data_IF_694477074149
#
_entry.id   IF_694477074149
#
_cell.length_a   1.000
_cell.length_b   1.000
_cell.length_c   1.000
_cell.angle_alpha   90.00
_cell.angle_beta   90.00
_cell.angle_gamma   90.00
#
_symmetry.space_group_name_H-M   'P 1'
#
loop_
_entity.id
_entity.type
_entity.pdbx_description
1 polymer ?
#
# COMPACT_ATOMS: atom_id res chain seq x y z
N UNK A 1 35.16 8.45 -2.56
CA UNK A 1 34.72 7.39 -2.34
C UNK A 1 33.48 7.33 -2.41
N UNK A 2 32.51 7.90 -4.05
CA UNK A 2 30.99 7.79 -4.20
C UNK A 2 30.04 7.19 -4.03
N UNK A 3 29.62 7.47 -2.72
CA UNK A 3 28.33 6.28 -2.48
C UNK A 3 27.35 6.43 -3.34
N UNK A 4 27.17 5.07 -3.95
CA UNK A 4 25.62 5.10 -5.05
C UNK A 4 24.95 5.68 -4.36
N UNK A 5 23.89 6.61 -5.02
CA UNK A 5 22.65 6.85 -4.84
C UNK A 5 21.97 6.17 -4.46
N UNK A 6 21.63 6.48 -3.03
CA UNK A 6 20.04 5.64 -1.83
C UNK A 6 19.72 5.30 -2.66
N UNK A 7 18.41 4.24 -3.05
CA UNK A 7 17.57 3.76 -3.90
C UNK A 7 17.10 2.54 -2.82
N UNK A 8 15.88 2.74 -3.17
CA UNK A 8 15.09 1.79 -2.47
C UNK A 8 13.83 1.17 -3.46
N UNK A 9 13.64 -0.25 -3.26
CA UNK A 9 13.01 -0.55 -4.44
C UNK A 9 11.68 -1.70 -3.55
N UNK A 10 10.57 -1.39 -3.59
CA UNK A 10 9.48 -1.93 -2.78
C UNK A 10 8.50 -2.51 -3.50
N UNK A 11 8.65 -4.03 -3.75
CA UNK A 11 7.55 -4.82 -4.48
C UNK A 11 6.53 -5.41 -3.66
N UNK A 12 4.92 -5.12 -4.53
CA UNK A 12 4.02 -5.72 -3.54
C UNK A 12 3.03 -6.45 -4.44
N UNK A 13 2.42 -7.72 -3.86
CA UNK A 13 2.07 -8.54 -4.92
C UNK A 13 0.57 -8.44 -5.15
N UNK A 14 -0.27 -8.70 -5.98
CA UNK A 14 -1.78 -8.57 -6.31
C UNK A 14 -2.63 -8.88 -5.33
N UNK A 15 -3.92 -9.28 -5.21
CA UNK A 15 -4.61 -9.68 -3.94
C UNK A 15 -5.96 -10.23 -4.81
N UNK A 16 -6.34 -11.64 -4.24
CA UNK A 16 -7.66 -11.70 -4.67
C UNK A 16 -8.40 -11.31 -3.15
N UNK A 17 -9.82 -10.56 -3.11
CA UNK A 17 -10.24 -10.46 -2.09
C UNK A 17 -11.63 -11.82 -1.83
N UNK A 18 -11.65 -12.64 -1.32
CA UNK A 18 -12.65 -13.84 -1.20
C UNK A 18 -13.80 -13.61 -0.86
N UNK A 19 -14.30 -12.16 -0.49
CA UNK A 19 -15.16 -12.30 0.25
C UNK A 19 -15.68 -11.16 1.25
N UNK A 20 -16.56 -11.12 1.92
CA UNK A 20 -16.56 -10.76 3.42
C UNK A 20 -17.49 -11.41 4.20
N UNK A 21 -17.24 -12.00 5.11
CA UNK A 21 -17.76 -12.82 6.53
C UNK A 21 -19.00 -12.60 7.27
N UNK A 22 -18.98 -11.25 7.38
CA UNK A 22 -19.98 -11.29 8.62
C UNK A 22 -20.63 -9.48 7.52
N UNK A 23 -21.91 -9.46 7.27
CA UNK A 23 -22.74 -8.50 6.58
C UNK A 23 -23.50 -7.56 7.42
N UNK A 24 -23.73 -8.44 7.95
CA UNK A 24 -25.13 -7.66 9.31
C UNK A 24 -24.71 -7.17 10.64
N UNK A 25 -23.41 -7.95 11.35
CA UNK A 25 -22.77 -7.73 12.60
C UNK A 25 -23.07 -7.41 13.61
N UNK A 26 -24.04 -9.19 13.58
CA UNK A 26 -24.63 -9.39 14.45
C UNK A 26 -23.35 -9.83 15.98
N UNK A 27 -22.52 -9.85 15.61
CA UNK A 27 -21.34 -10.03 16.06
C UNK A 27 -20.45 -9.02 17.37
N UNK A 28 -21.31 -7.94 17.02
CA UNK A 28 -20.64 -6.19 16.98
C UNK A 28 -19.29 -5.77 16.04
N UNK A 29 -19.12 -6.47 14.95
CA UNK A 29 -18.31 -5.97 13.93
C UNK A 29 -18.42 -6.44 12.83
N UNK A 30 -18.41 -5.86 11.57
CA UNK A 30 -19.17 -5.73 10.01
C UNK A 30 -17.77 -6.05 9.34
N UNK A 31 -18.14 -7.08 8.08
CA UNK A 31 -17.11 -6.79 6.90
C UNK A 31 -16.06 -7.58 7.31
N UNK A 32 -15.90 -8.25 8.30
CA UNK A 32 -14.99 -9.41 8.03
C UNK A 32 -14.51 -10.04 6.98
N UNK A 33 -13.22 -10.46 6.41
CA UNK A 33 -13.02 -10.86 4.83
C UNK A 33 -11.94 -11.36 5.12
N UNK A 34 -12.22 -12.31 3.67
CA UNK A 34 -11.45 -13.13 3.63
C UNK A 34 -10.23 -12.73 2.25
N UNK A 35 -8.35 -12.88 2.29
CA UNK A 35 -8.34 -12.59 0.75
C UNK A 35 -6.96 -13.43 0.75
N UNK A 36 -6.37 -13.49 -0.52
CA UNK A 36 -4.69 -14.31 -1.10
C UNK A 36 -4.39 -13.52 -1.92
N UNK A 37 -2.90 -13.77 -1.60
CA UNK A 37 -1.80 -13.23 -2.14
C UNK A 37 -1.09 -13.72 -3.57
N UNK A 38 -1.43 -13.19 -4.50
CA UNK A 38 -1.27 -13.76 -6.31
C UNK A 38 0.19 -13.55 -6.35
N UNK A 39 0.72 -14.95 -6.50
CA UNK A 39 2.56 -14.78 -7.46
C UNK A 39 2.02 -14.11 -8.65
N UNK A 40 3.30 -13.99 -9.57
CA UNK A 40 3.30 -13.31 -10.88
C UNK A 40 2.44 -12.45 -10.85
N UNK A 41 1.79 -11.36 -10.07
CA UNK A 41 1.23 -10.14 -10.30
C UNK A 41 1.52 -9.04 -9.47
N UNK A 42 2.48 -8.33 -9.74
CA UNK A 42 2.99 -7.06 -8.47
C UNK A 42 3.04 -5.56 -9.28
N UNK A 43 3.06 -4.79 -8.32
CA UNK A 43 3.67 -3.32 -8.37
C UNK A 43 4.80 -3.21 -7.63
N UNK A 44 5.51 -2.65 -8.47
CA UNK A 44 7.03 -2.81 -8.39
C UNK A 44 7.48 -1.65 -8.66
N UNK A 45 7.63 -0.18 -7.10
CA UNK A 45 8.51 1.06 -7.51
C UNK A 45 9.92 0.86 -7.14
N UNK A 46 10.43 2.01 -7.53
CA UNK A 46 11.62 2.76 -7.04
C UNK A 46 11.60 4.00 -6.84
N UNK A 47 12.11 4.04 -5.63
CA UNK A 47 12.29 5.95 -5.43
C UNK A 47 14.12 5.43 -5.14
N UNK A 48 14.36 6.84 -5.40
CA UNK A 48 15.96 7.67 -5.35
C UNK A 48 15.78 9.03 -5.07
N UNK A 49 17.26 9.22 -4.15
CA UNK A 49 17.09 10.64 -4.54
C UNK A 49 17.04 11.69 -5.59
N UNK A 50 16.58 13.04 -5.71
CA UNK A 50 16.93 13.62 -7.17
C UNK A 50 16.67 15.24 -6.43
N UNK A 51 16.86 16.32 -7.80
CA UNK A 51 17.31 17.35 -7.58
C UNK A 51 15.59 17.69 -7.34
N UNK A 52 14.74 17.36 -7.71
CA UNK A 52 13.23 17.77 -7.57
C UNK A 52 12.48 16.82 -7.84
N UNK A 53 10.92 16.98 -7.91
CA UNK A 53 10.11 15.88 -7.42
C UNK A 53 9.40 15.15 -9.13
N UNK A 54 9.77 13.52 -9.27
CA UNK A 54 10.28 13.27 -10.55
C UNK A 54 8.88 12.02 -10.51
N UNK A 55 7.98 11.40 -11.20
CA UNK A 55 7.47 10.46 -11.51
C UNK A 55 7.35 9.55 -12.88
N UNK A 56 7.83 9.05 -13.29
CA UNK A 56 7.92 7.96 -14.36
C UNK A 56 7.62 6.57 -14.19
N UNK A 57 7.01 5.77 -15.21
CA UNK A 57 6.63 4.42 -16.15
C UNK A 57 5.09 4.26 -15.72
N UNK A 58 4.58 2.88 -15.34
CA UNK A 58 3.03 1.94 -15.09
C UNK A 58 2.58 3.44 -14.27
N UNK A 59 1.74 3.97 -14.70
CA UNK A 59 0.45 4.61 -13.92
C UNK A 59 0.61 5.30 -13.25
N UNK A 60 1.85 6.27 -14.20
CA UNK A 60 2.59 7.37 -13.40
C UNK A 60 1.59 8.73 -12.60
N UNK A 61 0.79 8.67 -13.33
CA UNK A 61 -0.06 10.04 -12.87
C UNK A 61 -0.74 9.75 -11.51
N UNK A 62 -1.21 8.65 -11.08
CA UNK A 62 -1.87 7.72 -9.80
C UNK A 62 -0.53 7.55 -8.75
N UNK A 63 0.10 7.30 -9.42
CA UNK A 63 1.63 7.29 -8.65
C UNK A 63 1.84 8.87 -8.17
N UNK A 64 2.05 9.61 -8.51
CA UNK A 64 2.36 11.01 -8.77
C UNK A 64 1.30 11.63 -7.46
N UNK A 65 0.06 10.93 -7.47
CA UNK A 65 -0.72 11.48 -6.66
C UNK A 65 -0.73 10.73 -5.36
N UNK A 66 -0.45 9.56 -5.27
CA UNK A 66 -0.09 8.71 -3.77
C UNK A 66 1.43 9.28 -3.33
N UNK A 67 2.55 9.53 -4.42
CA UNK A 67 3.51 10.10 -3.94
C UNK A 67 3.39 11.19 -3.36
N UNK A 68 2.70 12.14 -3.92
CA UNK A 68 2.60 13.81 -3.51
C UNK A 68 1.98 14.16 -1.89
N UNK A 69 1.15 13.11 -2.08
CA UNK A 69 -0.08 12.59 -0.64
C UNK A 69 0.97 12.68 0.39
N UNK A 70 2.23 11.41 0.40
CA UNK A 70 2.71 10.80 1.39
C UNK A 70 3.92 12.19 1.87
N UNK A 71 4.49 12.64 0.80
CA UNK A 71 4.98 13.86 0.93
C UNK A 71 4.84 15.04 2.23
N UNK A 72 3.18 15.44 1.33
CA UNK A 72 2.77 16.34 1.81
C UNK A 72 1.97 16.11 3.40
N UNK A 73 1.40 14.55 3.75
CA UNK A 73 1.04 14.21 5.13
C UNK A 73 2.37 14.47 6.10
N UNK A 74 3.20 13.52 5.41
CA UNK A 74 4.95 13.95 6.46
C UNK A 74 5.74 14.68 6.62
N UNK A 75 5.32 16.10 5.83
CA UNK A 75 6.10 17.38 5.54
C UNK A 75 7.83 16.76 5.21
N UNK A 76 7.81 15.59 4.13
CA UNK A 76 8.54 15.23 3.84
C UNK A 76 9.08 16.05 2.40
N UNK A 77 10.76 16.03 1.99
CA UNK A 77 11.25 17.05 1.00
C UNK A 77 10.78 16.26 -0.38
N UNK A 78 9.95 17.28 -1.18
CA UNK A 78 10.02 17.20 -3.23
C UNK A 78 11.50 16.63 -3.26
N UNK A 79 12.22 16.11 -3.38
CA UNK A 79 13.50 15.86 -3.55
C UNK A 79 13.60 14.20 -3.90
N UNK A 80 13.01 13.54 -4.95
CA UNK A 80 13.36 12.17 -5.55
C UNK A 80 12.76 11.78 -6.88
N UNK A 81 12.92 10.91 -7.19
CA UNK A 81 12.40 10.36 -8.49
C UNK A 81 12.00 9.04 -7.84
N UNK A 82 10.40 8.72 -8.47
CA UNK A 82 9.62 7.70 -8.20
C UNK A 82 9.63 6.59 -9.60
N UNK A 83 10.07 5.59 -9.70
CA UNK A 83 9.84 4.84 -10.85
C UNK A 83 9.05 3.82 -10.69
N UNK A 84 7.64 3.57 -11.43
CA UNK A 84 7.01 2.49 -11.32
C UNK A 84 7.42 1.39 -12.81
N UNK A 85 8.22 0.41 -12.21
CA UNK A 85 8.19 -0.59 -13.44
C UNK A 85 7.31 -1.37 -14.16
N UNK A 86 6.49 -1.75 -12.58
CA UNK A 86 4.79 -2.43 -13.52
C UNK A 86 3.86 -2.31 -12.48
N UNK A 87 2.71 -2.19 -12.95
CA UNK A 87 2.03 -1.88 -11.82
C UNK A 87 0.77 -2.98 -12.34
N UNK A 88 -0.16 -3.36 -10.89
CA UNK A 88 -0.78 -4.24 -10.92
C UNK A 88 -2.60 -3.48 -11.72
N UNK A 89 -2.86 -4.45 -12.77
CA UNK A 89 -3.73 -3.80 -13.50
C UNK A 89 -5.30 -3.09 -12.73
N UNK A 90 -5.33 -1.98 -13.31
CA UNK A 90 -6.27 -1.07 -12.90
C UNK A 90 -7.78 -1.86 -12.87
N UNK A 91 -8.74 -1.66 -11.99
CA UNK A 91 -9.90 -2.02 -12.27
C UNK A 91 -10.39 -3.54 -12.00
N UNK A 92 -9.45 -4.50 -11.86
CA UNK A 92 -9.25 -5.70 -12.16
C UNK A 92 -9.77 -6.34 -10.75
N UNK A 93 -9.75 -5.89 -9.97
CA UNK A 93 -10.40 -6.86 -8.44
C UNK A 93 -9.21 -7.08 -8.05
N UNK A 94 -8.15 -6.97 -8.20
CA UNK A 94 -6.47 -7.18 -7.91
C UNK A 94 -5.68 -6.68 -6.76
N UNK A 95 -6.56 -5.43 -6.17
CA UNK A 95 -5.97 -4.41 -5.43
C UNK A 95 -5.42 -3.38 -5.51
N UNK A 96 -5.07 -3.56 -7.17
CA UNK A 96 -4.15 -2.64 -7.67
C UNK A 96 -3.31 -1.37 -6.74
N UNK A 97 -4.42 -0.64 -6.56
CA UNK A 97 -4.42 0.87 -5.71
C UNK A 97 -4.08 0.73 -4.43
N UNK A 98 -4.54 -0.16 -3.68
CA UNK A 98 -3.65 -0.29 -2.29
C UNK A 98 -2.25 -0.86 -1.80
N UNK A 99 -1.48 -1.54 -3.12
CA UNK A 99 -0.97 -2.44 -3.45
C UNK A 99 0.04 -1.19 -3.99
N UNK A 100 -0.34 -0.26 -4.81
CA UNK A 100 0.63 1.03 -5.29
C UNK A 100 0.86 1.84 -4.17
N UNK A 101 -0.21 2.42 -3.40
CA UNK A 101 -0.14 3.24 -2.31
C UNK A 101 0.85 2.32 -1.03
N UNK A 102 0.47 1.73 -1.26
CA UNK A 102 1.65 1.24 0.12
C UNK A 102 2.92 1.25 -0.10
N UNK A 103 3.38 0.54 -1.51
CA UNK A 103 4.73 -0.14 -2.53
C UNK A 103 5.20 1.85 -2.51
N UNK A 104 4.30 2.69 -2.68
CA UNK A 104 5.36 3.80 -2.91
C UNK A 104 5.52 4.30 -1.46
N UNK A 105 3.83 4.48 -0.38
CA UNK A 105 4.61 5.10 0.75
C UNK A 105 5.88 4.46 1.42
N UNK A 106 6.06 3.18 1.57
CA UNK A 106 7.11 2.02 1.88
C UNK A 106 8.71 3.06 1.33
N UNK A 107 8.26 2.65 -0.06
CA UNK A 107 9.52 3.28 -1.17
C UNK A 107 9.73 4.95 -0.32
N UNK A 108 9.51 5.55 -0.22
CA UNK A 108 9.25 7.14 0.42
C UNK A 108 10.03 7.05 1.73
N UNK A 109 8.95 6.55 2.42
CA UNK A 109 9.43 6.12 4.10
C UNK A 109 10.87 5.81 4.00
N UNK A 110 11.11 4.56 3.56
CA UNK A 110 12.45 4.03 3.95
C UNK A 110 13.26 4.82 3.10
N UNK A 111 13.29 5.49 1.84
CA UNK A 111 14.20 6.57 1.56
C UNK A 111 14.74 7.22 2.25
N UNK A 112 13.80 8.54 2.75
CA UNK A 112 13.89 9.24 3.90
C UNK A 112 13.93 9.20 5.60
N UNK A 113 14.49 7.74 6.00
CA UNK A 113 14.44 7.13 7.09
C UNK A 113 13.58 7.46 7.95
N UNK A 114 12.50 7.83 7.59
CA UNK A 114 10.50 8.04 8.23
C UNK A 114 10.25 6.85 8.86
N UNK A 115 10.16 6.45 10.17
CA UNK A 115 9.84 5.44 10.62
C UNK A 115 8.28 5.86 10.90
N UNK A 116 7.14 5.10 10.01
CA UNK A 116 5.86 5.33 9.70
C UNK A 116 5.22 4.10 10.19
N UNK A 117 4.09 3.44 10.87
CA UNK A 117 3.39 2.10 11.18
C UNK A 117 2.50 2.16 9.84
N UNK A 118 2.10 1.25 9.06
CA UNK A 118 2.16 0.47 8.27
C UNK A 118 0.27 0.99 7.89
N UNK A 119 -0.13 1.12 8.87
CA UNK A 119 -1.60 1.01 8.89
C UNK A 119 -2.14 2.78 9.09
N UNK A 120 -1.11 3.86 9.25
CA UNK A 120 -0.86 5.27 9.11
C UNK A 120 -0.29 5.67 7.93
N UNK A 121 -0.10 4.41 7.45
CA UNK A 121 0.60 5.17 5.94
C UNK A 121 -0.43 4.88 4.91
N UNK A 122 -1.53 3.46 5.14
CA UNK A 122 -2.76 3.46 4.45
C UNK A 122 -3.84 4.14 4.61
N UNK A 123 -3.65 4.71 5.66
CA UNK A 123 -4.89 5.73 6.07
C UNK A 123 -4.44 6.88 5.61
N UNK A 124 -3.21 7.24 5.48
CA UNK A 124 -2.76 8.79 4.86
C UNK A 124 -3.07 8.67 3.30
N UNK A 125 -3.40 7.92 2.62
CA UNK A 125 -3.95 6.97 1.35
C UNK A 125 -4.81 7.27 0.79
N UNK A 126 -5.69 6.94 2.50
CA UNK A 126 -7.19 6.67 1.47
C UNK A 126 -7.64 4.93 1.73
N UNK A 127 -6.67 4.15 2.02
CA UNK A 127 -6.78 2.66 1.71
C UNK A 127 -6.69 1.97 3.30
N UNK A 128 -7.75 0.35 3.17
CA UNK A 128 -7.86 -0.40 4.15
C UNK A 128 -9.34 0.33 4.43
N UNK A 129 -10.15 1.40 4.73
CA UNK A 129 -10.88 1.74 5.08
C UNK A 129 -12.34 0.35 4.90
N UNK A 130 -12.68 -0.51 3.97
CA UNK A 130 -13.15 -0.96 3.82
C UNK A 130 -13.01 -2.57 3.90
N UNK A 131 -11.37 -2.90 4.18
CA UNK A 131 -10.78 -4.48 4.40
C UNK A 131 -9.68 -4.38 4.72
N UNK A 132 -9.01 -5.09 5.73
CA UNK A 132 -7.23 -5.31 5.89
C UNK A 132 -6.69 -6.40 5.05
N UNK A 133 -7.32 -6.51 4.27
CA UNK A 133 -6.65 -7.36 3.76
C UNK A 133 -5.71 -7.32 2.46
N UNK A 134 -5.99 -5.94 1.82
CA UNK A 134 -4.94 -5.72 1.24
C UNK A 134 -3.59 -5.10 2.25
N UNK A 135 -3.40 -4.62 3.40
CA UNK A 135 -2.55 -4.41 4.08
C UNK A 135 -1.90 -5.59 4.69
N UNK A 136 -2.83 -6.25 4.82
CA UNK A 136 -1.87 -7.80 5.40
C UNK A 136 -1.37 -8.60 4.26
N UNK A 137 -2.03 -8.55 2.81
CA UNK A 137 -1.38 -9.45 1.73
C UNK A 137 0.21 -8.19 1.82
N UNK A 138 0.14 -6.79 1.63
CA UNK A 138 1.25 -6.31 1.42
C UNK A 138 2.14 -6.36 2.77
N UNK A 139 2.11 -6.83 3.50
CA UNK A 139 3.01 -6.72 5.36
C UNK A 139 3.50 -8.48 5.24
N UNK A 140 2.74 -9.37 4.67
CA UNK A 140 2.96 -10.59 5.12
C UNK A 140 2.94 -11.87 3.84
N UNK A 141 1.90 -11.21 2.81
CA UNK A 141 1.59 -12.07 1.27
C UNK A 141 0.58 -13.32 1.92
N UNK A 142 0.31 -14.40 1.53
CA UNK A 142 -0.12 -15.13 1.66
C UNK A 142 -1.45 -15.18 2.03
N UNK A 143 -2.61 -15.92 2.64
CA UNK A 143 -3.97 -15.71 3.40
C UNK A 143 -3.92 -15.43 4.03
N UNK A 144 -4.95 -13.95 4.32
CA UNK A 144 -4.79 -13.48 5.23
C UNK A 144 -6.83 -13.13 5.49
N UNK A 145 -7.01 -13.47 6.43
CA UNK A 145 -8.44 -13.07 6.93
C UNK A 145 -8.02 -11.58 8.38
N UNK A 146 -9.35 -10.85 8.29
CA UNK A 146 -9.18 -9.29 8.47
C UNK A 146 -10.24 -9.85 9.47
N UNK A 147 -10.77 -9.04 10.61
CA UNK A 147 -11.88 -9.29 11.36
C UNK A 147 -12.48 -7.70 11.49
N UNK A 148 -12.87 -7.34 10.74
CA UNK A 148 -13.81 -6.32 10.06
C UNK A 148 -13.75 -5.00 10.97
N UNK A 149 -15.19 -4.07 10.75
CA UNK A 149 -14.94 -3.40 11.27
C UNK A 149 -15.93 -3.12 12.54
N UNK A 150 -15.04 -2.50 14.21
CA UNK A 150 -15.93 -2.35 15.00
C UNK A 150 -16.47 -0.85 14.96
N UNK A 151 -16.93 -0.35 16.60
CA UNK A 151 -17.40 0.97 16.44
C UNK A 151 -16.19 2.35 16.22
N UNK A 152 -15.29 1.97 16.57
CA UNK A 152 -13.79 2.35 16.67
C UNK A 152 -12.43 2.40 15.64
N UNK A 153 -13.43 1.24 14.86
CA UNK A 153 -11.93 0.59 13.75
C UNK A 153 -11.85 1.32 12.50
N UNK A 154 -10.84 2.67 12.79
CA UNK A 154 -10.04 2.74 11.29
C UNK A 154 -9.61 2.00 10.15
N UNK A 155 -9.21 0.90 10.43
CA UNK A 155 -8.88 0.00 9.58
C UNK A 155 -9.15 -1.27 10.08
N UNK A 156 -9.62 -2.54 9.81
CA UNK A 156 -10.06 -3.80 10.06
C UNK A 156 -8.81 -4.60 10.69
N UNK A 157 -8.90 -4.92 11.37
CA UNK A 157 -7.09 -5.73 12.47
C UNK A 157 -7.32 -7.37 11.71
N UNK A 158 -6.16 -7.65 11.26
CA UNK A 158 -5.51 -8.96 10.41
C UNK A 158 -5.62 -9.72 11.42
N UNK A 159 -6.27 -10.47 12.06
CA UNK A 159 -6.82 -11.73 13.08
C UNK A 159 -5.80 -13.01 12.15
N UNK A 160 -6.09 -13.54 11.40
CA UNK A 160 -5.02 -14.57 11.06
C UNK A 160 -4.23 -14.62 9.55
N UNK A 161 -3.16 -14.96 9.06
CA UNK A 161 -2.39 -15.50 8.34
C UNK A 161 -2.11 -16.34 7.96
#
# INVERSE_FOLDING_TARGET
MTSSPRSVTVESPARLHLGFVDLNGDIGRKFGSLGLALDGLSTQVTAELASGFYVDGEDAIRAEHYAGTILQAFGLPRELRLTVKNAIPTHAGLGSGTQMALAIAAAITELFDFDCDLHKLAAVTGRGQRSGIGIGVFETGGFVFDGGHGPSTTVPPVLSR
#
